data_IF_454088771392
#
_entry.id   IF_454088771392
#
_cell.length_a   1.000
_cell.length_b   1.000
_cell.length_c   1.000
_cell.angle_alpha   90.00
_cell.angle_beta   90.00
_cell.angle_gamma   90.00
#
_symmetry.space_group_name_H-M   'P 1'
#
loop_
_entity.id
_entity.type
_entity.pdbx_description
1 polymer ?
#
# COMPACT_ATOMS: atom_id res chain seq x y z
N UNK A 1 75.36 17.17 -23.12
CA UNK A 1 76.05 18.40 -23.19
C UNK A 1 77.22 17.81 -23.54
N UNK A 2 77.82 18.12 -23.89
CA UNK A 2 79.42 17.58 -24.21
C UNK A 2 80.26 17.86 -23.85
N UNK A 3 81.43 17.65 -23.07
CA UNK A 3 82.60 17.86 -22.93
C UNK A 3 83.67 17.28 -23.70
N UNK A 4 83.99 17.49 -24.81
CA UNK A 4 85.29 17.17 -25.63
C UNK A 4 86.71 17.21 -24.79
N UNK A 5 87.01 16.00 -24.25
CA UNK A 5 88.62 15.67 -24.55
C UNK A 5 89.60 15.92 -25.57
N UNK A 6 90.10 17.27 -25.91
CA UNK A 6 90.98 17.01 -26.56
C UNK A 6 92.22 15.99 -26.60
N UNK A 7 92.99 15.35 -27.18
CA UNK A 7 94.12 14.41 -27.75
C UNK A 7 94.61 14.78 -28.83
N UNK A 8 95.52 15.41 -28.85
CA UNK A 8 96.34 15.72 -30.26
C UNK A 8 97.61 14.85 -29.81
N UNK A 9 97.60 14.08 -30.68
CA UNK A 9 98.32 13.17 -31.23
C UNK A 9 99.22 13.56 -32.77
N UNK A 10 100.22 14.47 -32.38
CA UNK A 10 101.26 14.61 -33.54
C UNK A 10 101.88 13.54 -34.02
N UNK A 11 101.41 12.60 -35.30
CA UNK A 11 102.29 11.78 -35.84
C UNK A 11 103.12 12.23 -36.95
N UNK A 12 104.15 13.11 -37.20
CA UNK A 12 104.54 13.69 -38.05
C UNK A 12 105.71 12.44 -38.21
N UNK A 13 105.66 12.01 -39.76
CA UNK A 13 106.13 10.89 -40.44
C UNK A 13 107.96 11.30 -39.78
N UNK A 14 108.35 9.92 -39.66
CA UNK A 14 110.10 9.98 -39.74
C UNK A 14 110.41 8.20 -40.12
N UNK A 15 111.29 8.36 -41.50
CA UNK A 15 111.39 7.31 -42.20
C UNK A 15 112.48 6.08 -40.97
N UNK A 16 112.34 4.78 -41.41
CA UNK A 16 113.56 4.09 -41.46
C UNK A 16 114.65 4.18 -40.64
N UNK A 17 114.00 3.51 -39.74
CA UNK A 17 115.48 3.10 -38.67
C UNK A 17 114.51 2.25 -37.27
N UNK A 18 114.96 0.93 -36.87
CA UNK A 18 114.71 0.41 -35.92
C UNK A 18 115.17 0.74 -34.76
N UNK A 19 114.02 1.69 -33.64
CA UNK A 19 113.85 2.01 -32.42
C UNK A 19 114.46 1.07 -31.21
N UNK A 20 115.60 1.35 -30.73
CA UNK A 20 115.99 0.38 -29.64
C UNK A 20 115.30 -0.26 -28.23
N UNK A 21 115.51 -1.85 -28.10
CA UNK A 21 115.29 -2.57 -27.32
C UNK A 21 114.39 -1.84 -25.80
N UNK A 22 115.48 -1.00 -25.67
CA UNK A 22 114.82 -0.11 -23.94
C UNK A 22 113.77 0.34 -24.42
N UNK A 23 113.76 0.95 -25.17
CA UNK A 23 112.64 1.85 -25.59
C UNK A 23 110.91 1.43 -25.70
N UNK A 24 111.34 0.22 -26.31
CA UNK A 24 109.70 -0.57 -26.31
C UNK A 24 109.19 -1.54 -25.40
N UNK A 25 109.86 -1.87 -24.50
CA UNK A 25 109.62 -2.41 -23.28
C UNK A 25 108.60 -1.72 -22.14
N UNK A 26 108.93 -0.60 -21.73
CA UNK A 26 107.98 0.40 -21.14
C UNK A 26 106.90 0.53 -21.82
N UNK A 27 106.88 1.18 -23.24
CA UNK A 27 105.51 0.98 -24.10
C UNK A 27 104.65 -0.11 -23.91
N UNK A 28 105.27 -1.44 -24.09
CA UNK A 28 104.68 -2.81 -24.09
C UNK A 28 103.84 -2.57 -22.94
N UNK A 29 104.75 -2.90 -21.62
CA UNK A 29 104.00 -2.76 -20.03
C UNK A 29 102.95 -1.33 -19.88
N UNK A 30 102.91 -0.39 -20.30
CA UNK A 30 102.31 0.77 -19.95
C UNK A 30 100.62 0.09 -21.23
N UNK A 31 100.97 -0.18 -22.39
CA UNK A 31 99.92 -0.69 -23.36
C UNK A 31 99.53 -2.07 -22.57
N UNK A 32 99.92 -2.96 -22.27
CA UNK A 32 99.62 -4.40 -21.87
C UNK A 32 98.91 -3.91 -20.36
N UNK A 33 99.07 -3.08 -19.47
CA UNK A 33 98.44 -2.68 -18.09
C UNK A 33 97.19 -1.66 -17.99
N UNK A 34 97.35 -0.34 -19.49
CA UNK A 34 96.12 0.07 -19.63
C UNK A 34 94.91 -0.51 -20.34
N UNK A 35 96.05 -1.80 -21.35
CA UNK A 35 94.65 -2.94 -21.65
C UNK A 35 94.07 -3.60 -20.59
N UNK A 36 94.38 -3.80 -19.34
CA UNK A 36 93.95 -4.64 -18.54
C UNK A 36 93.09 -4.00 -17.71
N UNK A 37 93.57 -2.63 -17.67
CA UNK A 37 92.99 -1.57 -16.88
C UNK A 37 91.29 -1.60 -17.54
N UNK A 38 91.26 -1.33 -18.62
CA UNK A 38 90.13 -0.82 -19.75
C UNK A 38 89.28 -2.34 -19.72
N UNK A 39 89.79 -3.58 -19.37
CA UNK A 39 89.10 -4.92 -19.33
C UNK A 39 88.37 -5.10 -18.14
N UNK A 40 89.20 -4.74 -16.99
CA UNK A 40 88.34 -5.01 -15.24
C UNK A 40 87.67 -3.44 -15.18
N UNK A 41 88.10 -2.31 -15.72
CA UNK A 41 86.85 -1.27 -15.54
C UNK A 41 85.27 -1.42 -16.42
N UNK A 42 84.97 -2.22 -17.33
CA UNK A 42 84.23 -2.10 -18.19
C UNK A 42 83.16 -3.58 -17.46
N UNK A 43 83.59 -4.69 -16.88
CA UNK A 43 83.05 -5.51 -16.50
C UNK A 43 83.31 -6.20 -17.80
N UNK A 44 83.32 -8.23 -17.63
CA UNK A 44 83.37 -8.98 -18.64
C UNK A 44 82.06 -8.75 -19.60
N UNK A 45 81.71 -8.12 -21.45
CA UNK A 45 80.41 -8.41 -21.55
C UNK A 45 79.95 -9.59 -21.64
N UNK A 46 80.37 -10.69 -21.25
CA UNK A 46 79.93 -11.51 -21.09
C UNK A 46 79.37 -11.95 -19.63
N UNK A 47 79.71 -11.08 -18.55
CA UNK A 47 78.77 -10.98 -17.29
C UNK A 47 77.32 -10.19 -17.37
N UNK A 48 78.22 -9.22 -18.03
CA UNK A 48 76.67 -8.55 -18.30
C UNK A 48 75.47 -9.20 -19.04
N UNK A 49 76.10 -9.73 -20.14
CA UNK A 49 74.80 -10.64 -20.68
C UNK A 49 74.43 -12.14 -20.27
N UNK A 50 75.27 -12.40 -19.37
CA UNK A 50 74.46 -13.49 -18.45
C UNK A 50 73.56 -13.20 -17.62
N UNK A 51 73.84 -12.08 -16.71
CA UNK A 51 72.82 -11.42 -15.82
C UNK A 51 71.43 -10.22 -16.69
N UNK A 52 71.98 -10.14 -17.82
CA UNK A 52 71.11 -10.10 -18.55
C UNK A 52 69.89 -11.31 -18.73
N UNK A 53 70.03 -12.36 -19.52
CA UNK A 53 69.78 -13.18 -19.07
C UNK A 53 68.78 -14.36 -17.82
N UNK A 54 69.61 -13.66 -17.10
CA UNK A 54 69.17 -14.13 -15.53
C UNK A 54 67.87 -12.92 -14.71
N UNK A 55 67.99 -11.78 -15.55
CA UNK A 55 66.85 -10.67 -15.41
C UNK A 55 65.53 -10.99 -16.41
N UNK A 56 65.68 -11.49 -17.79
CA UNK A 56 64.62 -11.55 -17.99
C UNK A 56 64.15 -12.96 -17.85
N UNK A 57 65.11 -13.87 -17.89
CA UNK A 57 64.17 -15.27 -16.99
C UNK A 57 63.39 -15.20 -15.82
N UNK A 58 63.91 -13.99 -14.62
CA UNK A 58 63.19 -13.27 -13.32
C UNK A 58 61.56 -12.93 -13.73
N UNK A 59 62.24 -11.96 -14.99
CA UNK A 59 60.82 -11.32 -15.56
C UNK A 59 60.04 -12.45 -15.96
N UNK A 60 60.25 -13.59 -16.91
CA UNK A 60 59.30 -14.18 -17.11
C UNK A 60 58.46 -15.21 -16.14
N UNK A 61 59.50 -15.40 -15.33
CA UNK A 61 58.94 -16.18 -13.83
C UNK A 61 57.73 -15.68 -13.54
N UNK A 62 58.46 -14.17 -12.83
CA UNK A 62 57.71 -13.27 -12.05
C UNK A 62 55.78 -12.64 -12.97
N UNK A 63 56.13 -12.95 -14.21
CA UNK A 63 54.85 -12.71 -15.28
C UNK A 63 54.00 -13.78 -15.16
N UNK A 64 54.58 -15.09 -15.46
CA UNK A 64 54.10 -16.75 -15.07
C UNK A 64 53.35 -16.73 -13.39
N UNK A 65 53.89 -16.31 -12.76
CA UNK A 65 53.72 -16.54 -11.48
C UNK A 65 52.09 -15.61 -11.17
N UNK A 66 52.13 -14.01 -12.05
CA UNK A 66 51.49 -13.09 -12.11
C UNK A 66 50.11 -13.63 -12.85
N UNK A 67 49.88 -14.03 -13.94
CA UNK A 67 49.29 -14.79 -15.06
C UNK A 67 48.29 -15.83 -14.35
N UNK A 68 49.07 -16.75 -13.60
CA UNK A 68 48.46 -17.97 -12.76
C UNK A 68 47.61 -16.98 -11.45
N UNK A 69 47.88 -16.30 -10.93
CA UNK A 69 47.32 -15.70 -10.06
C UNK A 69 46.31 -15.13 -10.19
N UNK A 70 46.17 -14.25 -11.24
CA UNK A 70 45.41 -13.50 -12.31
C UNK A 70 44.07 -14.69 -12.59
N UNK A 71 44.79 -15.29 -13.24
CA UNK A 71 43.79 -16.79 -13.43
C UNK A 71 43.19 -17.29 -12.17
N UNK A 72 43.87 -17.33 -11.17
CA UNK A 72 43.25 -17.79 -9.90
C UNK A 72 41.97 -16.92 -9.33
N UNK A 73 42.22 -15.28 -9.50
CA UNK A 73 41.46 -14.87 -8.74
C UNK A 73 40.44 -14.32 -9.72
N UNK A 74 40.51 -15.12 -11.09
CA UNK A 74 39.48 -15.11 -12.32
C UNK A 74 38.55 -16.33 -11.60
N UNK A 75 39.21 -17.39 -11.80
CA UNK A 75 38.12 -18.20 -10.99
C UNK A 75 37.51 -18.55 -9.57
N UNK A 76 37.95 -17.53 -9.09
CA UNK A 76 37.72 -17.45 -7.32
C UNK A 76 36.12 -16.74 -7.92
N UNK A 77 36.11 -15.45 -8.60
CA UNK A 77 35.05 -14.17 -8.62
C UNK A 77 34.34 -14.78 -9.56
N UNK A 78 34.52 -15.59 -10.36
CA UNK A 78 33.58 -16.12 -11.51
C UNK A 78 32.50 -17.74 -10.09
N UNK A 79 33.47 -17.93 -9.48
CA UNK A 79 32.86 -19.03 -8.73
C UNK A 79 31.79 -18.57 -7.49
N UNK A 80 32.18 -17.37 -7.41
CA UNK A 80 31.57 -16.23 -6.09
C UNK A 80 29.85 -15.66 -6.75
N UNK A 81 30.03 -15.30 -8.33
CA UNK A 81 29.12 -14.82 -9.18
C UNK A 81 28.20 -15.51 -9.29
N UNK A 82 28.78 -17.21 -9.91
CA UNK A 82 28.02 -18.32 -9.65
C UNK A 82 26.87 -18.57 -8.49
N UNK A 83 28.12 -18.71 -7.27
CA UNK A 83 26.94 -19.00 -6.40
C UNK A 83 25.97 -17.85 -5.96
N UNK A 84 26.19 -16.53 -5.97
CA UNK A 84 25.60 -15.42 -6.04
C UNK A 84 23.95 -15.81 -6.83
N UNK A 85 24.36 -16.14 -8.01
CA UNK A 85 23.19 -16.13 -9.02
C UNK A 85 22.33 -17.26 -8.43
N UNK A 86 22.62 -18.51 -7.94
CA UNK A 86 22.39 -19.26 -7.82
C UNK A 86 21.42 -19.06 -6.15
N UNK A 87 22.20 -18.45 -5.16
CA UNK A 87 21.35 -18.03 -4.23
C UNK A 87 20.14 -17.54 -4.57
N UNK A 88 20.55 -16.09 -5.52
CA UNK A 88 19.63 -15.01 -5.85
C UNK A 88 18.10 -15.95 -6.44
N UNK A 89 18.63 -16.64 -7.22
CA UNK A 89 17.29 -17.57 -7.89
C UNK A 89 16.46 -18.73 -7.00
N UNK A 90 17.32 -19.29 -6.43
CA UNK A 90 16.77 -19.84 -5.25
C UNK A 90 15.58 -18.57 -4.34
N UNK A 91 15.99 -17.63 -4.00
CA UNK A 91 15.24 -16.54 -2.84
C UNK A 91 14.26 -15.75 -3.89
N UNK A 92 14.36 -15.44 -5.45
CA UNK A 92 13.39 -15.35 -6.09
C UNK A 92 12.64 -16.11 -6.15
N UNK A 93 12.76 -17.71 -6.33
CA UNK A 93 11.59 -19.08 -6.75
C UNK A 93 11.02 -18.59 -4.99
N UNK A 94 11.44 -18.67 -3.63
CA UNK A 94 10.42 -19.05 -2.57
C UNK A 94 9.96 -17.70 -2.56
N UNK A 95 10.12 -16.73 -2.96
CA UNK A 95 9.19 -15.24 -2.90
C UNK A 95 8.04 -15.14 -3.60
N UNK A 96 8.51 -16.18 -5.09
CA UNK A 96 7.00 -16.32 -6.14
C UNK A 96 6.63 -17.73 -5.40
N UNK A 97 6.81 -18.15 -4.64
CA UNK A 97 6.10 -19.26 -4.08
C UNK A 97 5.31 -18.54 -3.08
N UNK A 98 5.84 -17.91 -1.92
CA UNK A 98 4.87 -17.02 -1.06
C UNK A 98 3.94 -16.28 -1.65
N UNK A 99 4.13 -15.84 -2.55
CA UNK A 99 3.15 -15.05 -3.13
C UNK A 99 1.93 -15.31 -4.04
N UNK A 100 2.52 -16.47 -4.74
CA UNK A 100 0.91 -17.56 -5.03
C UNK A 100 0.53 -18.35 -4.06
N UNK A 101 0.90 -18.65 -2.69
CA UNK A 101 0.22 -18.98 -1.65
C UNK A 101 -0.50 -18.13 -1.78
N UNK A 102 0.02 -16.41 -1.36
CA UNK A 102 -1.23 -15.73 -0.47
C UNK A 102 -2.03 -15.24 -1.75
N UNK A 103 -1.70 -15.32 -3.00
CA UNK A 103 -2.86 -15.30 -3.82
C UNK A 103 -4.20 -15.73 -3.79
N UNK A 104 -3.54 -17.31 -3.26
CA UNK A 104 -4.58 -18.34 -3.64
C UNK A 104 -5.13 -18.40 -2.13
N UNK A 105 -4.67 -17.76 -1.44
CA UNK A 105 -5.83 -17.32 0.11
C UNK A 105 -6.86 -16.21 -0.08
N UNK A 106 -5.70 -15.22 -0.78
CA UNK A 106 -6.93 -13.77 -0.87
C UNK A 106 -8.17 -14.85 -2.37
N UNK A 107 -8.33 -15.55 -2.96
CA UNK A 107 -9.06 -16.27 -4.11
C UNK A 107 -10.04 -16.66 -3.12
N UNK A 108 -9.72 -17.42 -2.48
CA UNK A 108 -10.28 -18.13 -1.20
C UNK A 108 -11.20 -17.12 -0.83
N UNK A 109 -11.07 -16.53 -0.32
CA UNK A 109 -11.54 -15.03 0.55
C UNK A 109 -12.72 -14.36 -0.68
N UNK A 110 -12.47 -14.73 -1.40
CA UNK A 110 -13.05 -13.67 -2.31
C UNK A 110 -14.27 -14.55 -2.60
N UNK A 111 -13.76 -15.83 -2.91
CA UNK A 111 -15.26 -17.02 -3.45
C UNK A 111 -16.21 -16.92 -2.45
N UNK A 112 -15.39 -16.80 -0.82
CA UNK A 112 -16.52 -16.81 0.27
C UNK A 112 -16.48 -15.92 0.82
N UNK A 113 -16.61 -14.27 0.12
CA UNK A 113 -17.44 -13.04 0.41
C UNK A 113 -18.21 -13.42 -0.29
N UNK A 114 -18.06 -13.41 -2.20
CA UNK A 114 -19.12 -13.90 -2.91
C UNK A 114 -20.39 -14.79 -2.33
N UNK A 115 -20.02 -16.07 -1.51
CA UNK A 115 -21.12 -16.76 -1.29
C UNK A 115 -21.95 -16.14 -0.15
N UNK A 116 -21.37 -15.37 0.87
CA UNK A 116 -21.91 -14.88 1.84
C UNK A 116 -22.98 -13.44 1.36
N UNK A 117 -22.20 -12.77 -0.03
CA UNK A 117 -22.82 -11.85 -0.36
C UNK A 117 -24.20 -12.26 -0.80
N UNK A 118 -24.11 -13.31 -1.68
CA UNK A 118 -25.34 -14.32 -2.23
C UNK A 118 -26.68 -14.78 -1.25
N UNK A 119 -25.73 -14.88 -0.34
CA UNK A 119 -26.59 -15.69 0.82
C UNK A 119 -27.33 -14.70 1.41
N UNK A 120 -26.62 -13.22 2.03
CA UNK A 120 -27.61 -12.01 1.99
C UNK A 120 -28.54 -11.45 1.30
N UNK A 121 -28.27 -11.42 0.25
CA UNK A 121 -29.30 -11.26 -0.79
C UNK A 121 -30.30 -12.20 -1.21
N UNK A 122 -30.41 -13.42 -1.32
CA UNK A 122 -31.43 -14.20 -0.98
C UNK A 122 -32.50 -13.97 0.31
N UNK A 123 -31.52 -13.45 1.50
CA UNK A 123 -32.35 -13.12 2.60
C UNK A 123 -33.12 -11.87 2.42
N UNK A 124 -32.60 -10.94 2.06
CA UNK A 124 -33.12 -9.87 1.56
C UNK A 124 -34.45 -9.80 0.33
N UNK A 125 -34.06 -11.14 -0.41
CA UNK A 125 -35.27 -11.12 -1.30
C UNK A 125 -36.26 -11.51 -0.63
N UNK A 126 -36.09 -12.60 0.53
CA UNK A 126 -36.99 -13.33 1.23
C UNK A 126 -37.34 -12.05 1.81
N UNK A 127 -37.31 -11.50 2.62
CA UNK A 127 -37.91 -9.93 3.36
C UNK A 127 -38.34 -8.83 2.95
N UNK A 128 -37.82 -8.73 1.58
CA UNK A 128 -38.26 -7.26 0.48
C UNK A 128 -39.72 -8.33 -0.37
N UNK A 129 -39.89 -9.54 -0.66
CA UNK A 129 -40.75 -10.12 -1.13
C UNK A 129 -41.24 -11.25 0.19
N UNK A 130 -41.90 -11.09 0.87
CA UNK A 130 -42.62 -11.62 2.15
C UNK A 130 -44.35 -12.30 1.38
N UNK A 131 -44.12 -13.13 0.27
CA UNK A 131 -44.93 -13.75 -0.09
C UNK A 131 -46.52 -13.87 1.05
N UNK A 132 -46.83 -12.84 0.81
CA UNK A 132 -48.31 -12.57 1.30
C UNK A 132 -49.22 -13.44 0.93
N UNK A 133 -49.65 -14.92 1.32
CA UNK A 133 -50.46 -15.95 1.25
C UNK A 133 -51.56 -15.44 0.14
N UNK A 134 -51.57 -15.46 -0.91
CA UNK A 134 -52.22 -15.02 -2.00
C UNK A 134 -53.66 -15.38 -1.89
N UNK A 135 -54.22 -13.85 -1.76
CA UNK A 135 -55.73 -13.56 -1.37
C UNK A 135 -55.61 -12.43 -0.53
N UNK A 136 -54.72 -12.29 0.61
CA UNK A 136 -54.89 -11.11 1.86
C UNK A 136 -54.57 -9.70 0.98
N UNK A 137 -55.30 -9.05 0.83
CA UNK A 137 -55.63 -7.74 0.58
C UNK A 137 -54.56 -6.82 1.41
N UNK A 138 -54.26 -5.83 0.98
CA UNK A 138 -53.16 -4.53 1.62
C UNK A 138 -54.20 -4.25 3.06
N UNK A 139 -55.52 -3.53 2.26
CA UNK A 139 -56.09 -3.23 3.69
C UNK A 139 -56.31 -3.89 4.75
N UNK A 140 -56.26 -5.44 4.30
CA UNK A 140 -56.99 -6.28 5.80
C UNK A 140 -55.33 -6.45 6.67
N UNK A 141 -54.24 -5.97 6.13
CA UNK A 141 -52.90 -6.09 6.80
C UNK A 141 -52.78 -5.29 7.48
N UNK A 142 -53.24 -3.71 7.09
CA UNK A 142 -53.25 -2.55 7.70
C UNK A 142 -53.96 -2.99 8.71
N UNK A 143 -55.44 -2.62 8.43
CA UNK A 143 -56.29 -3.35 9.65
C UNK A 143 -56.07 -4.29 10.64
N UNK A 144 -55.50 -5.53 10.23
CA UNK A 144 -54.98 -5.82 11.69
C UNK A 144 -53.50 -5.98 12.24
N UNK A 145 -52.72 -4.95 11.53
CA UNK A 145 -51.93 -3.99 12.63
C UNK A 145 -51.99 -3.19 13.28
N UNK A 146 -53.43 -1.96 12.75
CA UNK A 146 -54.04 -1.30 13.37
C UNK A 146 -54.20 -1.58 14.91
N UNK A 147 -55.04 -2.90 14.56
CA UNK A 147 -55.84 -3.42 15.84
C UNK A 147 -54.68 -3.87 16.74
N UNK A 148 -53.75 -4.56 16.69
CA UNK A 148 -52.49 -4.79 17.53
C UNK A 148 -51.65 -3.84 17.81
N UNK A 149 -51.32 -2.60 17.45
CA UNK A 149 -51.07 -1.91 17.73
C UNK A 149 -51.75 -0.83 19.23
N UNK A 150 -53.09 -1.02 18.49
CA UNK A 150 -54.20 -0.81 19.74
C UNK A 150 -54.27 -1.15 21.04
N UNK A 151 -54.60 -2.53 20.64
CA UNK A 151 -54.54 -3.59 21.80
C UNK A 151 -53.32 -3.57 22.45
N UNK A 152 -51.89 -3.55 22.20
CA UNK A 152 -51.18 -3.49 22.61
C UNK A 152 -50.78 -1.59 23.58
N UNK A 153 -51.73 -0.94 22.97
CA UNK A 153 -51.36 0.32 23.81
C UNK A 153 -52.91 0.33 24.68
N UNK A 154 -54.04 -0.62 24.96
CA UNK A 154 -54.70 -0.53 25.94
C UNK A 154 -56.37 -0.77 25.66
N UNK A 155 -55.64 -0.44 23.93
CA UNK A 155 -57.57 0.16 23.28
C UNK A 155 -58.40 -1.66 22.56
N UNK A 156 -59.06 -2.19 23.11
CA UNK A 156 -59.51 -3.21 22.45
C UNK A 156 -60.37 -2.63 21.59
N UNK A 157 -60.05 -2.82 20.45
CA UNK A 157 -61.03 -2.76 19.49
C UNK A 157 -61.14 -3.89 18.33
N UNK A 158 -62.98 -3.86 17.99
CA UNK A 158 -63.12 -4.99 17.28
C UNK A 158 -63.29 -4.88 15.67
N UNK A 159 -62.65 -5.84 14.69
CA UNK A 159 -62.24 -4.88 13.28
C UNK A 159 -63.65 -4.87 12.37
N UNK A 160 -64.00 -4.59 11.71
CA UNK A 160 -65.39 -4.18 10.95
C UNK A 160 -64.93 -4.54 9.36
N UNK A 161 -64.40 -3.63 8.90
CA UNK A 161 -64.45 -3.43 7.56
C UNK A 161 -62.62 -2.88 7.13
N UNK A 162 -62.16 -2.88 6.01
CA UNK A 162 -61.17 -2.08 5.36
C UNK A 162 -61.51 -2.24 3.85
N UNK A 163 -60.92 -1.35 3.36
CA UNK A 163 -60.39 -1.01 2.08
C UNK A 163 -59.91 0.18 1.71
N UNK A 164 -59.45 -0.36 0.27
CA UNK A 164 -58.08 0.93 -0.01
C UNK A 164 -59.20 1.38 -1.30
N UNK A 165 -58.86 2.70 -0.94
CA UNK A 165 -59.59 3.85 -1.96
C UNK A 165 -58.55 4.91 -2.18
N UNK A 166 -58.16 5.08 -3.25
CA UNK A 166 -56.60 5.84 -4.49
C UNK A 166 -55.74 6.00 -3.91
N UNK A 167 -55.43 6.86 -2.79
CA UNK A 167 -54.19 6.96 -2.04
C UNK A 167 -54.42 6.62 0.01
N UNK A 168 -55.06 6.72 0.29
CA UNK A 168 -55.67 5.87 1.63
C UNK A 168 -56.42 4.64 2.01
N UNK A 169 -55.47 4.06 2.75
CA UNK A 169 -56.52 2.73 3.38
C UNK A 169 -57.07 3.41 4.43
N UNK A 170 -58.66 2.61 4.54
CA UNK A 170 -59.76 2.70 5.10
C UNK A 170 -59.47 1.64 6.05
N UNK A 171 -59.85 2.00 7.22
CA UNK A 171 -60.04 1.09 8.46
C UNK A 171 -61.23 0.83 9.58
N UNK A 172 -62.34 0.64 9.43
CA UNK A 172 -63.13 0.60 10.29
C UNK A 172 -63.23 -0.21 11.42
N UNK A 173 -63.11 0.54 12.80
CA UNK A 173 -63.04 -0.83 13.85
C UNK A 173 -64.18 0.40 14.88
N UNK A 174 -64.74 -0.95 15.75
CA UNK A 174 -65.23 -0.67 16.99
C UNK A 174 -64.40 -0.73 18.11
N UNK A 175 -64.27 0.51 19.05
CA UNK A 175 -63.36 0.37 20.07
C UNK A 175 -64.47 -0.11 21.54
N UNK A 176 -64.35 -1.43 22.26
CA UNK A 176 -64.93 -1.88 22.92
C UNK A 176 -65.10 -1.19 24.39
N UNK A 177 -63.91 -0.47 24.50
CA UNK A 177 -63.27 0.77 25.81
C UNK A 177 -63.06 2.45 24.76
N UNK A 178 -62.87 3.28 26.10
CA UNK A 178 -62.38 4.22 25.45
C UNK A 178 -62.37 5.14 24.36
N UNK A 179 -63.10 5.08 23.63
CA UNK A 179 -64.11 5.21 22.40
C UNK A 179 -63.00 5.83 21.10
N UNK A 180 -63.46 7.17 20.81
CA UNK A 180 -62.98 8.25 19.83
C UNK A 180 -61.58 8.75 20.70
N UNK A 181 -61.71 9.32 21.83
CA UNK A 181 -60.94 10.10 22.56
C UNK A 181 -59.72 9.08 22.94
N UNK A 182 -59.87 7.86 23.27
CA UNK A 182 -58.82 7.39 23.75
C UNK A 182 -57.57 7.13 22.64
N UNK A 183 -58.67 6.92 21.41
CA UNK A 183 -57.66 6.29 20.15
C UNK A 183 -57.14 7.82 19.56
N UNK A 184 -57.41 8.88 19.90
CA UNK A 184 -56.71 10.02 19.26
C UNK A 184 -55.60 10.12 20.16
N UNK A 185 -55.33 10.13 21.14
CA UNK A 185 -54.44 10.07 21.96
C UNK A 185 -53.20 9.41 21.28
N UNK A 186 -53.12 8.25 20.99
CA UNK A 186 -52.18 7.35 20.24
C UNK A 186 -52.03 7.56 18.66
N UNK A 187 -52.83 8.42 18.12
CA UNK A 187 -52.54 8.19 16.54
C UNK A 187 -51.05 9.05 16.18
N UNK A 188 -50.00 9.62 17.43
CA UNK A 188 -48.55 10.07 16.65
C UNK A 188 -48.18 8.63 16.98
N UNK A 189 -48.86 7.72 17.87
CA UNK A 189 -47.97 6.97 18.15
C UNK A 189 -48.19 5.28 16.92
N UNK A 190 -49.25 5.55 16.54
CA UNK A 190 -49.60 4.98 15.39
C UNK A 190 -48.81 5.14 13.62
N UNK A 191 -48.98 6.35 13.80
CA UNK A 191 -48.17 7.20 13.33
C UNK A 191 -46.45 6.40 12.73
N UNK A 192 -45.91 6.78 14.02
CA UNK A 192 -44.37 6.08 13.70
C UNK A 192 -44.21 4.86 14.22
N UNK A 193 -45.42 4.05 13.88
CA UNK A 193 -45.03 2.01 14.27
C UNK A 193 -45.44 1.73 13.25
N UNK A 194 -46.31 2.52 11.63
CA UNK A 194 -47.06 2.04 10.75
C UNK A 194 -45.86 2.84 9.71
N UNK A 195 -45.06 3.52 10.40
CA UNK A 195 -44.07 4.10 8.66
C UNK A 195 -45.05 5.22 8.54
N UNK A 196 -46.18 5.89 8.92
CA UNK A 196 -47.16 6.48 8.09
C UNK A 196 -46.40 8.23 7.64
N UNK A 197 -46.95 8.57 6.23
CA UNK A 197 -46.48 10.15 6.16
C UNK A 197 -47.02 10.61 6.45
N UNK A 198 -48.28 11.04 7.00
CA UNK A 198 -48.87 11.51 8.26
C UNK A 198 -49.88 11.00 8.96
N UNK A 199 -49.62 11.79 9.91
CA UNK A 199 -50.94 11.31 10.71
C UNK A 199 -51.82 10.53 10.61
N UNK A 200 -52.34 9.66 11.24
CA UNK A 200 -53.74 8.53 10.75
C UNK A 200 -55.31 10.04 11.28
N UNK A 201 -55.74 9.72 10.35
CA UNK A 201 -56.81 10.92 10.51
C UNK A 201 -58.05 9.54 11.01
N UNK A 202 -59.38 10.59 11.98
CA UNK A 202 -60.51 9.70 12.68
C UNK A 202 -61.57 10.38 12.32
N UNK A 203 -62.30 9.70 11.64
CA UNK A 203 -63.59 9.81 11.60
C UNK A 203 -64.89 8.73 12.10
N UNK A 204 -65.63 9.60 13.11
CA UNK A 204 -66.61 8.75 13.57
C UNK A 204 -68.04 8.30 12.98
N UNK A 205 -68.49 7.04 12.55
CA UNK A 205 -69.07 7.01 11.46
C UNK A 205 -70.42 5.63 12.53
N UNK A 206 -71.67 6.24 12.27
CA UNK A 206 -72.51 5.35 13.20
C UNK A 206 -72.18 4.02 13.44
N UNK A 207 -71.93 3.99 15.10
CA UNK A 207 -71.08 2.50 15.17
C UNK A 207 -69.96 1.98 15.42
N UNK A 208 -69.08 3.15 14.63
CA UNK A 208 -67.72 2.42 14.57
C UNK A 208 -67.00 3.92 13.94
N UNK A 209 -65.35 3.56 14.40
CA UNK A 209 -64.44 4.98 14.21
C UNK A 209 -63.60 4.39 13.02
N UNK A 210 -63.41 4.89 11.66
CA UNK A 210 -62.80 5.32 10.77
C UNK A 210 -61.39 5.49 10.88
N UNK A 211 -60.47 4.77 10.67
CA UNK A 211 -58.98 5.81 10.35
C UNK A 211 -58.65 5.62 9.19
N UNK A 212 -58.33 6.93 8.62
CA UNK A 212 -57.70 7.30 7.49
C UNK A 212 -55.93 7.21 7.54
N UNK A 213 -55.20 6.14 6.76
CA UNK A 213 -53.98 6.26 6.86
C UNK A 213 -53.55 6.58 5.63
N UNK A 214 -52.20 7.06 5.41
CA UNK A 214 -51.37 7.12 4.17
C UNK A 214 -50.20 6.76 4.02
N UNK A 215 -50.09 5.59 3.38
CA UNK A 215 -48.79 5.04 3.37
C UNK A 215 -47.81 5.61 2.66
N UNK A 216 -46.46 5.64 3.23
CA UNK A 216 -45.56 6.16 2.88
C UNK A 216 -44.65 6.05 1.47
N UNK A 217 -44.95 4.78 1.31
CA UNK A 217 -44.84 3.98 -0.53
C UNK A 217 -45.95 3.54 -0.73
N UNK A 218 -46.74 4.38 -1.42
CA UNK A 218 -47.63 3.32 -2.35
C UNK A 218 -46.33 3.25 -3.24
N UNK A 219 -46.25 1.57 -3.18
CA UNK A 219 -45.17 0.34 -4.25
C UNK A 219 -46.28 0.79 -5.45
N UNK A 220 -45.32 2.05 -6.49
CA UNK A 220 -45.53 1.93 -8.08
C UNK A 220 -44.40 0.97 -8.06
N UNK A 221 -45.07 -0.09 -8.65
CA UNK A 221 -44.00 -0.61 -9.64
C UNK A 221 -43.97 -0.20 -10.72
N UNK A 222 -43.28 0.69 -10.24
CA UNK A 222 -43.17 1.71 -11.66
C UNK A 222 -41.70 0.78 -12.56
N UNK A 223 -41.69 0.94 -13.59
CA UNK A 223 -40.67 -0.23 -14.72
C UNK A 223 -38.89 0.18 -13.73
N UNK A 224 -38.49 -1.20 -14.00
CA UNK A 224 -37.30 -1.29 -13.64
C UNK A 224 -36.47 0.20 -14.23
N UNK A 225 -35.28 0.79 -13.87
CA UNK A 225 -34.63 1.46 -14.43
C UNK A 225 -33.35 0.61 -15.35
N UNK A 226 -33.41 0.62 -16.48
CA UNK A 226 -32.61 -0.16 -17.10
C UNK A 226 -30.89 -0.27 -16.94
N UNK A 227 -30.21 -0.60 -16.19
CA UNK A 227 -29.36 0.06 -15.62
C UNK A 227 -28.22 -1.71 -16.57
N UNK A 228 -28.52 -1.38 -17.75
CA UNK A 228 -27.59 -2.46 -18.59
C UNK A 228 -26.11 -1.45 -18.88
N UNK A 229 -25.61 -1.07 -18.47
CA UNK A 229 -24.29 -0.78 -18.38
C UNK A 229 -23.06 -1.62 -17.68
N UNK A 230 -22.84 -2.74 -18.04
CA UNK A 230 -21.37 -3.52 -18.31
C UNK A 230 -20.48 -2.37 -17.96
N UNK A 231 -19.56 -2.06 -16.89
CA UNK A 231 -18.02 -0.97 -17.21
C UNK A 231 -17.22 -2.36 -17.78
N UNK A 232 -16.60 -1.54 -18.86
CA UNK A 232 -15.36 -2.63 -19.50
C UNK A 232 -14.11 -1.91 -18.52
N UNK A 233 -13.35 -3.07 -18.29
CA UNK A 233 -12.21 -2.75 -17.20
C UNK A 233 -11.23 -2.39 -17.79
N UNK A 234 -10.53 -1.31 -17.80
CA UNK A 234 -9.64 -0.54 -18.42
C UNK A 234 -8.46 -0.52 -17.24
N UNK A 235 -7.43 -1.27 -17.11
CA UNK A 235 -6.63 -1.39 -15.99
C UNK A 235 -5.58 0.04 -15.80
N UNK A 236 -5.92 0.94 -16.64
CA UNK A 236 -5.21 2.25 -16.79
C UNK A 236 -5.69 2.90 -16.14
N UNK A 237 -6.98 3.03 -15.64
CA UNK A 237 -8.31 3.89 -14.92
C UNK A 237 -8.55 3.43 -13.94
N UNK A 238 -7.79 2.26 -13.27
CA UNK A 238 -8.16 1.70 -11.97
C UNK A 238 -6.91 3.15 -10.75
N UNK A 239 -5.73 3.12 -11.23
CA UNK A 239 -4.42 4.17 -10.49
C UNK A 239 -5.60 5.75 -10.31
N UNK A 240 -5.54 6.15 -11.56
CA UNK A 240 -5.98 7.65 -11.66
C UNK A 240 -7.63 7.37 -10.93
N UNK A 241 -8.33 6.70 -10.85
CA UNK A 241 -9.53 6.22 -9.90
C UNK A 241 -8.97 6.11 -8.80
N UNK A 242 -8.07 5.37 -8.27
CA UNK A 242 -7.74 5.33 -6.75
C UNK A 242 -7.61 6.85 -5.60
N UNK A 243 -6.55 7.95 -7.25
CA UNK A 243 -6.58 9.11 -6.85
C UNK A 243 -8.02 10.38 -6.42
N UNK A 244 -8.74 9.74 -7.32
CA UNK A 244 -9.98 10.80 -7.91
C UNK A 244 -11.04 10.49 -6.80
N UNK A 245 -11.02 9.02 -6.12
CA UNK A 245 -11.96 8.62 -5.74
C UNK A 245 -11.84 9.33 -4.25
N UNK A 246 -11.12 8.96 -4.20
CA UNK A 246 -10.62 9.23 -2.08
C UNK A 246 -10.99 11.16 -2.28
N UNK A 247 -10.95 11.97 -2.94
CA UNK A 247 -11.50 13.38 -3.30
C UNK A 247 -13.13 13.77 -3.17
N UNK A 248 -13.89 12.94 -3.62
CA UNK A 248 -15.19 13.47 -3.73
C UNK A 248 -16.47 12.57 -2.42
N UNK A 249 -16.02 11.63 -2.46
CA UNK A 249 -16.95 10.54 -1.50
C UNK A 249 -16.96 10.69 0.06
N UNK A 250 -15.82 11.15 1.43
CA UNK A 250 -15.82 11.03 2.18
C UNK A 250 -16.76 11.64 2.95
N UNK A 251 -17.44 11.35 3.49
CA UNK A 251 -18.64 12.34 4.43
C UNK A 251 -18.36 11.39 5.66
N UNK A 252 -18.04 12.93 7.03
CA UNK A 252 -18.05 12.71 7.86
C UNK A 252 -18.32 12.04 8.50
N UNK A 253 -17.96 10.16 9.42
CA UNK A 253 -19.00 10.26 10.13
C UNK A 253 -19.96 11.28 11.60
N UNK A 254 -21.00 10.89 11.56
CA UNK A 254 -21.58 11.09 12.69
C UNK A 254 -21.18 10.89 14.14
N UNK A 255 -20.60 9.32 13.94
CA UNK A 255 -20.51 8.59 15.12
C UNK A 255 -18.79 8.64 15.34
N UNK A 256 -18.48 8.81 16.28
CA UNK A 256 -17.19 8.64 16.51
C UNK A 256 -16.75 7.62 17.43
N UNK A 257 -15.47 7.63 16.50
CA UNK A 257 -14.82 6.42 16.40
C UNK A 257 -13.86 5.93 18.04
N UNK A 258 -14.39 5.09 18.65
CA UNK A 258 -14.05 4.67 19.79
C UNK A 258 -12.11 3.76 19.97
N UNK A 259 -11.45 4.64 21.08
CA UNK A 259 -10.31 4.37 20.57
C UNK A 259 -9.50 3.35 21.22
N UNK A 260 -10.63 2.24 21.16
CA UNK A 260 -10.31 1.02 21.62
C UNK A 260 -10.21 -0.37 20.00
N UNK A 261 -9.50 -1.27 20.35
CA UNK A 261 -9.25 -2.40 19.51
C UNK A 261 -8.52 -2.11 18.48
N UNK A 262 -8.53 -3.08 17.25
CA UNK A 262 -7.35 -2.62 16.02
C UNK A 262 -7.57 -1.32 15.57
N UNK A 263 -7.02 -0.76 15.00
CA UNK A 263 -6.75 0.64 13.62
C UNK A 263 -7.55 -0.17 12.53
N UNK A 264 -8.84 0.73 11.83
CA UNK A 264 -9.32 0.44 11.49
C UNK A 264 -9.24 0.90 10.28
N UNK A 265 -9.33 0.63 8.56
CA UNK A 265 -8.91 1.97 7.40
C UNK A 265 -9.77 2.79 7.68
N UNK A 266 -11.23 3.02 8.43
CA UNK A 266 -11.82 4.45 8.49
C UNK A 266 -11.30 4.95 9.14
N UNK A 267 -10.02 5.08 9.86
CA UNK A 267 -9.68 5.91 11.15
C UNK A 267 -8.34 6.10 10.28
N UNK A 268 -7.70 5.48 9.57
CA UNK A 268 -6.85 5.98 8.08
C UNK A 268 -7.56 6.95 7.34
N UNK A 269 -8.55 6.98 6.42
CA UNK A 269 -9.40 7.45 5.91
C UNK A 269 -9.88 8.51 6.24
N UNK A 270 -10.17 8.75 7.17
CA UNK A 270 -10.85 9.88 8.02
C UNK A 270 -9.55 11.18 8.66
N UNK A 271 -8.21 10.44 8.86
CA UNK A 271 -7.35 10.97 9.12
C UNK A 271 -6.95 11.56 8.11
N UNK A 272 -6.41 10.77 6.67
CA UNK A 272 -6.15 11.61 5.26
C UNK A 272 -6.95 12.57 4.65
N UNK A 273 -8.50 12.45 5.17
CA UNK A 273 -9.71 13.44 4.55
C UNK A 273 -9.44 15.03 5.48
N UNK A 274 -9.05 14.43 7.36
CA UNK A 274 -8.55 15.37 7.76
C UNK A 274 -7.71 16.34 7.36
N UNK A 275 -6.41 15.35 6.65
CA UNK A 275 -5.02 16.33 6.55
C UNK A 275 -5.27 16.95 4.96
N UNK A 276 -6.00 16.38 3.85
CA UNK A 276 -6.43 16.91 2.62
C UNK A 276 -7.01 18.20 3.12
N UNK A 277 -7.89 18.55 3.86
CA UNK A 277 -8.46 19.39 4.23
C UNK A 277 -7.93 20.61 5.38
N UNK A 278 -6.39 20.41 5.22
CA UNK A 278 -5.57 21.09 6.21
C UNK A 278 -5.89 21.42 7.67
N UNK A 279 -6.15 20.22 8.16
CA UNK A 279 -6.46 20.12 9.72
C UNK A 279 -5.00 19.11 10.03
N UNK A 280 -4.27 20.40 10.56
CA UNK A 280 -3.04 19.52 11.16
C UNK A 280 -2.64 19.31 12.49
N UNK A 281 -3.58 20.37 13.14
CA UNK A 281 -3.64 20.07 14.65
C UNK A 281 -4.46 18.83 15.79
N UNK A 282 -3.18 17.94 16.64
CA UNK A 282 -2.81 16.67 16.99
C UNK A 282 -4.34 16.71 17.92
N UNK A 283 -4.80 18.05 18.45
CA UNK A 283 -5.90 17.73 19.48
C UNK A 283 -7.20 18.26 18.79
N UNK A 284 -7.18 18.81 17.61
CA UNK A 284 -8.61 18.74 16.97
C UNK A 284 -8.46 17.52 16.19
N UNK A 285 -7.81 16.73 15.69
CA UNK A 285 -7.83 15.59 14.77
C UNK A 285 -8.33 14.67 16.03
N UNK A 286 -7.95 14.83 16.96
CA UNK A 286 -7.62 13.71 18.14
C UNK A 286 -9.77 13.64 18.29
N UNK A 287 -9.92 14.96 18.88
CA UNK A 287 -11.37 15.60 18.99
C UNK A 287 -12.79 14.72 17.55
N UNK A 288 -12.11 14.74 16.75
CA UNK A 288 -13.05 14.99 15.42
C UNK A 288 -13.00 13.78 15.21
N UNK A 289 -11.70 12.88 15.27
CA UNK A 289 -11.98 10.83 14.82
C UNK A 289 -12.76 10.69 16.24
N UNK A 290 -11.88 10.50 17.71
CA UNK A 290 -12.15 9.79 18.14
C UNK A 290 -13.35 10.44 19.26
N UNK A 291 -13.89 11.95 19.81
CA UNK A 291 -14.37 12.79 20.68
C UNK A 291 -13.41 12.44 21.63
N UNK A 292 -12.39 12.62 21.42
CA UNK A 292 -11.45 12.49 22.65
C UNK A 292 -10.98 13.96 23.26
N UNK A 293 -10.98 14.55 24.56
CA UNK A 293 -10.61 15.91 25.02
C UNK A 293 -9.62 15.79 25.94
N UNK A 294 -8.63 16.36 25.93
CA UNK A 294 -7.57 16.15 27.64
C UNK A 294 -8.37 16.23 28.39
N UNK A 295 -9.40 16.62 28.95
CA UNK A 295 -10.11 15.77 29.89
C UNK A 295 -10.53 14.81 30.42
N UNK A 296 -10.59 13.70 29.22
CA UNK A 296 -10.81 12.40 29.04
C UNK A 296 -9.33 11.71 29.28
N UNK A 297 -8.78 11.70 30.45
CA UNK A 297 -7.26 11.10 30.53
C UNK A 297 -7.16 9.96 29.85
N UNK A 298 -7.64 9.02 29.92
CA UNK A 298 -7.22 7.74 29.13
C UNK A 298 -7.73 7.58 27.69
N UNK A 299 -8.66 7.95 27.65
CA UNK A 299 -9.36 8.03 26.14
C UNK A 299 -8.31 8.86 25.08
N UNK A 300 -8.10 10.00 25.58
CA UNK A 300 -7.02 10.45 24.91
C UNK A 300 -5.90 10.47 24.91
N UNK A 301 -5.12 9.86 25.72
CA UNK A 301 -3.21 9.22 25.62
C UNK A 301 -3.91 8.14 25.15
N UNK A 302 -4.53 7.15 24.64
CA UNK A 302 -5.08 6.27 23.93
C UNK A 302 -5.13 6.49 22.71
N UNK A 303 -6.50 7.29 21.93
CA UNK A 303 -6.52 8.10 20.68
C UNK A 303 -5.11 9.16 20.21
N UNK A 304 -4.17 9.44 20.99
CA UNK A 304 -2.97 10.09 20.53
C UNK A 304 -2.01 9.14 20.62
N UNK A 305 -1.69 7.82 20.95
CA UNK A 305 -1.02 7.02 20.55
C UNK A 305 -1.06 6.41 19.23
N UNK A 306 -2.77 6.09 19.27
CA UNK A 306 -3.38 5.59 17.88
C UNK A 306 -2.76 6.33 17.07
N UNK A 307 -3.13 8.13 16.85
CA UNK A 307 -2.80 8.79 15.75
C UNK A 307 -1.50 9.17 15.84
N UNK A 308 -0.60 8.69 16.41
CA UNK A 308 1.00 8.94 16.21
C UNK A 308 0.92 7.96 14.92
N UNK A 309 0.45 6.30 15.59
CA UNK A 309 0.58 5.31 14.33
C UNK A 309 0.52 5.32 13.40
N UNK A 310 -1.17 5.55 13.27
CA UNK A 310 -1.68 5.86 11.57
C UNK A 310 -0.62 6.75 11.01
N UNK A 311 -0.55 8.38 11.69
CA UNK A 311 0.78 8.92 11.20
C UNK A 311 1.72 8.28 10.59
N UNK A 312 2.38 8.02 11.52
CA UNK A 312 3.68 7.21 10.85
C UNK A 312 3.54 6.47 9.90
N UNK A 313 2.22 5.13 10.00
CA UNK A 313 2.15 4.33 8.35
C UNK A 313 1.94 5.50 6.81
N UNK A 314 0.89 6.49 7.36
CA UNK A 314 0.69 7.63 6.40
C UNK A 314 1.89 8.27 5.89
N UNK A 315 2.96 8.25 6.38
CA UNK A 315 3.84 9.62 6.03
C UNK A 315 3.63 10.83 6.58
N UNK A 316 2.86 11.05 7.71
CA UNK A 316 1.78 12.37 7.78
C UNK A 316 2.45 13.76 9.54
N UNK A 317 3.26 14.59 9.10
CA UNK A 317 3.99 15.15 10.13
C UNK A 317 2.67 15.94 10.85
N UNK A 318 2.28 15.28 12.27
CA UNK A 318 1.83 15.91 12.65
C UNK A 318 2.46 17.68 13.72
N UNK A 319 2.04 18.93 13.53
CA UNK A 319 2.17 19.63 13.71
C UNK A 319 1.82 19.76 15.41
N UNK A 320 3.30 19.39 16.02
CA UNK A 320 3.08 19.87 17.77
C UNK A 320 3.12 21.71 17.87
N UNK A 321 2.03 21.09 19.11
CA UNK A 321 1.89 22.85 19.14
C UNK A 321 3.15 23.33 19.93
N UNK A 322 3.85 24.40 19.30
CA UNK A 322 4.51 25.47 20.11
C UNK A 322 3.66 26.26 21.06
N UNK A 323 4.15 26.02 22.32
CA UNK A 323 3.59 26.32 23.10
C UNK A 323 3.73 28.24 22.86
N UNK A 324 2.87 28.94 22.22
CA UNK A 324 3.12 29.89 22.13
C UNK A 324 2.09 30.70 23.55
#
# INVERSE_FOLDING_TARGET
MKSLIATTVIATALAGAPLPKWATLPMQIVGATTGLIYLTKSGSPWQHWQEEREREKAIASQQTEFEKWKAGQLKDLQAQAEAVNEQLNADKQAFLEQHKLELDRYADRIDFLQHELASVMRRLDDYEAPQLPEGVEQDAIAARRVIEILDRLGCRCDYRQSWLDSHYIYVRIRPREGGEREIKRHLNRLQLELGLAEPPGIATVPGAIQLYLRPKTMVSLSEAPDFAVTPQFHPEMALANLEASYHMGFVEPETKIQPYGDISQLEKDWLNWLWTRGIRNQKEIISRIWGATSGNGDRFLRARERLRVIAEELGIELRRRDNG
#
